data_IF_222907407254
#
_entry.id   IF_222907407254
#
_cell.length_a   1.000
_cell.length_b   1.000
_cell.length_c   1.000
_cell.angle_alpha   90.00
_cell.angle_beta   90.00
_cell.angle_gamma   90.00
#
_symmetry.space_group_name_H-M   'P 1'
#
loop_
_entity.id
_entity.type
_entity.pdbx_description
1 polymer ?
#
# COMPACT_ATOMS: atom_id res chain seq x y z
N UNK A 1 15.20 11.53 11.91
CA UNK A 1 14.16 10.32 12.73
C UNK A 1 14.59 9.06 11.91
N UNK A 2 14.51 7.69 12.49
CA UNK A 2 15.37 6.41 11.50
C UNK A 2 14.31 6.10 10.22
N UNK A 3 14.52 5.18 9.63
CA UNK A 3 13.18 4.74 9.12
C UNK A 3 12.24 3.48 9.48
N UNK A 4 12.81 3.14 10.87
CA UNK A 4 12.26 2.27 11.66
C UNK A 4 11.30 2.99 12.64
N UNK A 5 11.45 4.30 13.30
CA UNK A 5 10.52 5.19 14.07
C UNK A 5 10.07 5.89 12.64
N UNK A 6 10.14 5.92 11.46
CA UNK A 6 8.94 7.01 10.72
C UNK A 6 8.07 5.79 10.76
N UNK A 7 8.64 4.23 10.15
CA UNK A 7 7.59 2.96 9.79
C UNK A 7 6.86 3.14 11.06
N UNK A 8 7.18 2.85 12.00
CA UNK A 8 6.14 2.97 13.60
C UNK A 8 5.04 4.14 13.46
N UNK A 9 5.48 5.30 13.11
CA UNK A 9 4.68 6.53 13.67
C UNK A 9 3.18 6.28 12.16
N UNK A 10 4.10 6.12 10.85
CA UNK A 10 2.87 5.61 10.01
C UNK A 10 2.23 3.99 10.57
N UNK A 11 2.43 2.90 10.70
CA UNK A 11 1.71 2.17 11.77
C UNK A 11 0.59 2.50 12.56
N UNK A 12 0.89 3.18 13.51
CA UNK A 12 0.33 3.64 14.91
C UNK A 12 -1.02 4.60 13.99
N UNK A 13 -0.67 5.57 12.90
CA UNK A 13 -1.37 6.17 12.37
C UNK A 13 -2.58 5.41 11.76
N UNK A 14 -2.28 4.33 11.06
CA UNK A 14 -2.91 3.97 9.90
C UNK A 14 -4.01 2.82 11.00
N UNK A 15 -3.85 2.51 12.21
CA UNK A 15 -4.52 1.65 12.72
C UNK A 15 -5.53 0.33 12.05
N UNK A 16 -4.12 -0.36 11.65
CA UNK A 16 -4.63 -1.42 11.25
C UNK A 16 -5.83 -2.20 12.07
N UNK A 17 -6.46 -3.40 11.52
CA UNK A 17 -7.25 -4.44 12.01
C UNK A 17 -7.21 -5.58 11.47
N UNK A 18 -7.49 -7.03 11.86
CA UNK A 18 -7.46 -8.24 10.79
C UNK A 18 -8.33 -7.46 10.04
N UNK A 19 -8.29 -8.58 9.01
CA UNK A 19 -8.92 -8.36 7.20
C UNK A 19 -8.92 -6.07 6.70
N UNK A 20 -8.50 -5.82 7.50
CA UNK A 20 -7.76 -4.70 6.24
C UNK A 20 -7.45 -4.55 5.00
N UNK A 21 -8.08 -4.39 4.05
CA UNK A 21 -7.41 -3.88 2.58
C UNK A 21 -6.35 -2.79 2.83
N UNK A 22 -5.18 -2.82 2.35
CA UNK A 22 -4.04 -1.81 2.08
C UNK A 22 -3.57 -1.81 1.37
N UNK A 23 -3.57 -0.62 0.44
CA UNK A 23 -2.88 -0.10 -1.14
C UNK A 23 -1.93 1.02 -0.57
N UNK A 24 -0.94 0.17 -1.17
CA UNK A 24 0.85 1.09 -1.18
C UNK A 24 0.82 1.62 -2.24
N UNK A 25 0.39 2.83 -2.57
CA UNK A 25 0.59 3.32 -3.97
C UNK A 25 1.86 3.91 -4.16
N UNK A 26 2.79 3.48 -4.82
CA UNK A 26 4.01 3.95 -5.14
C UNK A 26 5.13 3.55 -4.50
N UNK A 27 4.79 2.18 -4.11
CA UNK A 27 5.63 1.22 -2.77
C UNK A 27 6.90 1.07 -2.96
N UNK A 28 7.62 2.20 -4.38
CA UNK A 28 9.10 1.72 -3.83
C UNK A 28 9.96 0.36 -3.80
N UNK A 29 10.32 0.32 -2.67
CA UNK A 29 11.19 -1.32 -2.42
C UNK A 29 10.07 -1.72 -1.53
N UNK A 30 8.98 -1.36 -1.14
CA UNK A 30 8.34 -2.18 -0.48
C UNK A 30 8.60 -1.85 1.23
N UNK A 31 8.91 -0.86 1.84
CA UNK A 31 9.23 -1.13 3.19
C UNK A 31 7.92 -0.79 4.06
N UNK A 32 7.22 0.23 3.64
CA UNK A 32 5.83 0.60 4.21
C UNK A 32 4.99 -0.65 3.63
N UNK A 33 4.87 -1.22 2.48
CA UNK A 33 4.10 -2.74 2.65
C UNK A 33 4.61 -3.58 3.55
N UNK A 34 6.14 -4.09 3.39
CA UNK A 34 6.69 -4.76 3.95
C UNK A 34 6.22 -4.49 5.93
N UNK A 35 6.34 -3.29 6.22
CA UNK A 35 6.23 -3.22 7.41
C UNK A 35 4.72 -3.37 7.85
N UNK A 36 3.38 -3.20 6.74
CA UNK A 36 1.94 -3.14 7.14
C UNK A 36 1.92 -5.14 7.00
N UNK A 37 2.56 -5.64 6.70
CA UNK A 37 2.50 -7.24 6.44
C UNK A 37 2.72 -7.94 7.62
N UNK A 38 3.95 -7.65 8.09
CA UNK A 38 4.70 -7.80 9.08
C UNK A 38 3.51 -7.88 10.79
N UNK A 39 3.05 -6.83 10.73
CA UNK A 39 2.54 -6.20 11.71
C UNK A 39 1.22 -6.59 11.78
N UNK A 40 0.57 -6.90 10.82
CA UNK A 40 -1.04 -7.36 10.17
C UNK A 40 -0.74 -8.87 9.50
N UNK A 41 -0.38 -9.60 9.80
CA UNK A 41 -0.34 -10.59 9.15
C UNK A 41 -1.74 -11.29 9.01
N UNK A 42 -2.94 -10.90 9.10
CA UNK A 42 -4.50 -11.01 8.66
C UNK A 42 -5.07 -9.65 8.02
N UNK A 43 -3.63 -8.78 7.36
CA UNK A 43 -4.12 -7.61 6.46
C UNK A 43 -3.89 -8.18 5.02
N UNK A 44 -4.37 -7.69 4.11
CA UNK A 44 -4.59 -7.69 2.73
C UNK A 44 -4.03 -6.62 2.19
N UNK A 45 -2.80 -6.76 1.51
CA UNK A 45 -1.86 -5.91 1.46
C UNK A 45 -1.52 -5.53 -0.42
N UNK A 46 -1.44 -4.50 -0.80
CA UNK A 46 -1.15 -4.62 -2.38
C UNK A 46 -0.49 -3.34 -2.76
N UNK A 47 0.57 -3.68 -2.94
CA UNK A 47 1.56 -2.77 -3.10
C UNK A 47 1.42 -2.57 -4.80
N UNK A 48 1.24 -1.53 -5.36
CA UNK A 48 1.53 -0.55 -6.67
C UNK A 48 2.81 -0.06 -7.10
N UNK A 49 3.19 -0.40 -8.30
CA UNK A 49 4.52 0.26 -8.32
C UNK A 49 5.08 0.10 -9.91
N UNK A 50 5.59 0.82 -10.19
CA UNK A 50 5.88 1.20 -11.86
C UNK A 50 7.60 0.76 -12.57
N UNK A 51 8.00 1.05 -11.44
CA UNK A 51 9.65 0.89 -11.51
C UNK A 51 9.86 -0.18 -11.66
N UNK A 52 10.63 -0.95 -13.10
CA UNK A 52 11.44 -2.03 -12.62
C UNK A 52 12.27 -2.87 -11.97
N UNK A 53 13.13 -1.49 -11.32
CA UNK A 53 14.29 -1.67 -10.73
C UNK A 53 13.47 -2.03 -8.90
N UNK A 54 12.42 -0.60 -8.76
CA UNK A 54 12.13 -1.04 -7.43
C UNK A 54 11.14 -2.24 -7.44
N UNK A 55 10.18 -2.74 -8.40
CA UNK A 55 9.77 -4.01 -8.90
C UNK A 55 10.45 -4.99 -8.50
N UNK A 56 11.72 -5.47 -8.44
CA UNK A 56 12.45 -6.66 -8.75
C UNK A 56 12.88 -6.27 -6.97
N UNK A 57 13.27 -5.00 -6.46
CA UNK A 57 13.47 -5.26 -5.11
C UNK A 57 12.47 -5.34 -3.84
N UNK A 58 10.98 -5.08 -4.78
CA UNK A 58 9.74 -5.08 -4.07
C UNK A 58 9.89 -7.02 -3.98
N UNK A 59 10.09 -7.41 -4.90
CA UNK A 59 9.58 -8.78 -5.06
C UNK A 59 10.52 -9.64 -3.92
N UNK A 60 12.24 -9.40 -4.49
CA UNK A 60 12.77 -9.91 -3.32
C UNK A 60 12.45 -9.81 -1.77
N UNK A 61 12.02 -8.52 -1.08
CA UNK A 61 11.80 -8.21 0.01
C UNK A 61 10.50 -9.24 -0.04
N UNK A 62 9.48 -9.24 -0.63
CA UNK A 62 8.58 -10.50 -0.20
C UNK A 62 8.84 -11.51 0.02
N UNK A 63 9.73 -12.25 -0.64
CA UNK A 63 10.15 -13.41 -0.72
C UNK A 63 11.26 -13.79 0.85
N UNK A 64 11.91 -12.15 0.84
CA UNK A 64 12.78 -13.22 2.08
C UNK A 64 12.13 -12.76 3.43
N UNK A 65 11.26 -11.64 3.35
CA UNK A 65 10.56 -11.96 4.49
C UNK A 65 9.24 -12.63 4.80
N UNK A 66 8.85 -13.48 3.99
CA UNK A 66 7.97 -13.88 3.54
C UNK A 66 6.58 -13.71 3.71
N UNK A 67 6.75 -12.59 3.00
CA UNK A 67 5.04 -12.00 3.14
C UNK A 67 3.78 -12.56 2.51
N UNK A 68 2.77 -13.57 2.65
CA UNK A 68 2.71 -14.25 1.90
C UNK A 68 1.32 -13.48 1.73
N UNK A 69 0.71 -12.61 2.62
CA UNK A 69 -0.45 -11.08 2.58
C UNK A 69 -0.23 -10.33 2.00
N UNK A 70 0.95 -10.36 1.07
CA UNK A 70 0.92 -9.26 0.22
C UNK A 70 1.11 -9.70 -1.55
N UNK A 71 0.35 -9.02 -2.19
CA UNK A 71 0.40 -8.97 -3.58
C UNK A 71 1.41 -7.73 -4.42
N UNK A 72 1.80 -8.02 -5.03
CA UNK A 72 2.56 -7.26 -6.21
C UNK A 72 1.71 -7.21 -7.45
N UNK A 73 1.41 -5.58 -8.09
CA UNK A 73 0.93 -4.77 -8.89
C UNK A 73 1.88 -4.04 -10.13
N UNK A 74 2.23 -4.54 -10.45
CA UNK A 74 3.08 -4.16 -11.59
C UNK A 74 2.39 -2.95 -12.47
N UNK A 75 2.78 -1.54 -12.19
CA UNK A 75 1.84 -0.72 -13.20
C UNK A 75 2.06 0.74 -12.61
N UNK A 76 1.20 1.86 -13.40
CA UNK A 76 0.73 2.75 -12.89
C UNK A 76 -0.42 2.59 -12.27
N UNK A 77 -0.70 3.91 -10.93
CA UNK A 77 -2.28 3.70 -10.18
C UNK A 77 -3.43 3.44 -10.44
N UNK A 78 -3.47 4.57 -11.97
CA UNK A 78 -4.49 4.65 -12.41
C UNK A 78 -4.98 3.17 -13.49
N UNK A 79 -4.24 2.84 -13.80
CA UNK A 79 -4.14 1.78 -14.59
C UNK A 79 -4.81 0.32 -14.12
N UNK A 80 -4.23 -0.05 -12.77
CA UNK A 80 -4.37 -1.41 -11.71
C UNK A 80 -5.45 -0.68 -10.67
N UNK A 81 -5.89 -0.07 -10.09
CA UNK A 81 -6.89 0.29 -9.31
C UNK A 81 -8.13 -0.35 -9.41
N UNK A 82 -8.48 -0.65 -10.59
CA UNK A 82 -9.62 -1.27 -10.81
C UNK A 82 -9.91 -2.50 -10.66
N UNK A 83 -8.82 -3.21 -10.80
CA UNK A 83 -8.53 -4.86 -10.78
C UNK A 83 -8.28 -5.39 -9.02
N UNK A 84 -7.81 -4.40 -8.19
CA UNK A 84 -7.93 -4.24 -6.50
C UNK A 84 -9.22 -4.47 -5.82
N UNK A 85 -9.66 -4.97 -4.90
CA UNK A 85 -10.19 -5.07 -3.75
C UNK A 85 -10.35 -3.99 -3.40
N UNK A 86 -11.81 -2.92 -3.38
CA UNK A 86 -11.72 -1.70 -2.17
C UNK A 86 -10.95 -1.94 -1.26
N UNK A 87 -10.14 -0.66 -0.99
CA UNK A 87 -9.40 -0.63 0.35
C UNK A 87 -9.63 -0.52 1.38
N UNK A 88 -9.60 -0.80 3.08
CA UNK A 88 -10.11 0.43 3.62
C UNK A 88 -8.62 1.47 4.36
N UNK A 89 -7.24 0.94 3.67
CA UNK A 89 -6.16 1.81 3.87
C UNK A 89 -5.77 2.36 2.70
N UNK A 90 -5.08 3.74 2.61
CA UNK A 90 -4.48 3.94 0.84
C UNK A 90 -3.42 4.61 1.57
N UNK A 91 -1.95 4.44 1.48
CA UNK A 91 -0.43 5.62 1.70
C UNK A 91 -0.52 5.69 -0.02
N UNK A 92 -0.27 6.71 -0.24
CA UNK A 92 0.20 7.46 -1.14
C UNK A 92 2.06 7.82 -1.18
N UNK A 93 2.76 6.53 -1.18
CA UNK A 93 4.29 7.00 -1.77
C UNK A 93 4.68 8.03 -2.48
N UNK A 94 4.17 7.56 -4.07
CA UNK A 94 4.53 8.23 -4.94
C UNK A 94 3.81 8.21 -5.82
N UNK A 95 2.90 9.26 -6.75
CA UNK A 95 1.67 9.47 -7.98
C UNK A 95 2.02 9.10 -8.96
N UNK A 96 3.34 9.62 -9.37
CA UNK A 96 3.77 9.78 -10.81
C UNK A 96 3.14 10.88 -11.74
N UNK A 97 3.05 11.96 -10.72
CA UNK A 97 2.19 13.31 -11.19
C UNK A 97 0.75 12.86 -11.56
N UNK A 98 -0.08 12.04 -10.63
CA UNK A 98 -0.97 11.28 -10.85
C UNK A 98 -1.88 11.59 -9.83
N UNK A 99 -1.49 12.83 -8.84
CA UNK A 99 -2.02 12.65 -7.63
C UNK A 99 -3.42 13.34 -7.43
N UNK A 100 -3.39 13.89 -8.29
CA UNK A 100 -5.02 14.86 -8.40
C UNK A 100 -6.04 13.66 -9.00
N UNK A 101 -6.20 13.04 -9.83
CA UNK A 101 -6.86 11.79 -10.61
C UNK A 101 -6.75 10.70 -9.65
N UNK A 102 -5.80 10.36 -8.91
CA UNK A 102 -5.75 9.03 -8.31
C UNK A 102 -6.84 9.67 -6.60
N UNK A 103 -6.87 11.05 -5.98
CA UNK A 103 -7.58 11.66 -4.93
C UNK A 103 -9.33 11.32 -5.69
N UNK A 104 -9.70 11.88 -6.95
CA UNK A 104 -10.31 12.02 -7.24
C UNK A 104 -11.39 10.41 -7.21
N UNK A 105 -10.19 9.52 -7.87
CA UNK A 105 -10.86 8.03 -7.85
C UNK A 105 -10.86 7.27 -6.29
N UNK A 106 -10.17 7.91 -5.32
CA UNK A 106 -10.54 7.32 -4.08
C UNK A 106 -11.61 7.71 -3.22
N UNK A 107 -11.97 9.22 -3.81
CA UNK A 107 -13.25 9.86 -3.25
C UNK A 107 -14.49 8.61 -3.39
N UNK A 108 -14.51 7.65 -4.84
CA UNK A 108 -15.28 7.32 -5.18
C UNK A 108 -15.77 6.23 -4.89
N UNK A 109 -14.69 5.40 -4.10
CA UNK A 109 -14.48 4.34 -3.39
C UNK A 109 -15.44 3.66 -2.49
N UNK A 110 -16.70 2.50 -2.82
CA UNK A 110 -17.69 2.47 -1.36
C UNK A 110 -16.44 1.95 -0.63
N UNK A 111 -16.84 2.36 1.03
CA UNK A 111 -16.00 2.09 1.81
C UNK A 111 -17.07 1.43 2.82
N UNK A 112 -16.71 -0.01 3.37
CA UNK A 112 -17.70 -1.23 3.94
C UNK A 112 -18.37 -0.82 5.31
N UNK A 113 -17.56 0.16 6.13
CA UNK A 113 -17.87 0.57 7.17
C UNK A 113 -16.61 1.11 7.73
N UNK A 114 -17.13 2.54 8.10
CA UNK A 114 -16.10 3.64 8.71
C UNK A 114 -15.33 4.43 7.76
N UNK A 115 -14.24 4.69 8.06
CA UNK A 115 -13.40 5.84 6.75
C UNK A 115 -12.63 5.34 6.04
N UNK A 116 -12.33 5.53 5.31
CA UNK A 116 -11.39 5.29 4.11
C UNK A 116 -10.00 6.11 4.70
N UNK A 117 -8.84 5.08 5.35
CA UNK A 117 -7.62 6.24 5.68
C UNK A 117 -6.93 6.45 4.96
N UNK A 118 -6.34 7.49 4.21
CA UNK A 118 -5.32 7.99 3.28
C UNK A 118 -4.59 8.80 3.92
N UNK A 119 -3.13 8.40 3.86
CA UNK A 119 -1.66 8.73 3.86
C UNK A 119 -0.79 8.89 3.09
N UNK A 120 -0.09 10.25 3.03
CA UNK A 120 1.07 10.39 2.18
C UNK A 120 2.36 10.41 2.39
#
# INVERSE_FOLDING_TARGET
MTREEVRSVILDRLELRPGAVFWDIGAGTGSVSAAVALACPEAEVHAVECEPEALALLARNRERFRLHNMAIHPGRALSVLDALPNPTHVFVGGSGGELSELLSRLTRIPVRSGLLRVKF
#
